data_IF_592437914835
#
_entry.id   IF_592437914835
#
_cell.length_a   1.000
_cell.length_b   1.000
_cell.length_c   1.000
_cell.angle_alpha   90.00
_cell.angle_beta   90.00
_cell.angle_gamma   90.00
#
_symmetry.space_group_name_H-M   'P 1'
#
loop_
_entity.id
_entity.type
_entity.pdbx_description
1 polymer ?
#
# COMPACT_ATOMS: atom_id res chain seq x y z
N UNK A 1 3.42 0.86 22.05
CA UNK A 1 3.78 0.27 21.32
C UNK A 1 4.29 1.34 19.80
N UNK A 2 5.46 0.58 19.53
CA UNK A 2 6.21 1.72 18.58
C UNK A 2 5.55 0.86 17.40
N UNK A 3 5.24 2.66 16.36
CA UNK A 3 5.09 2.19 15.17
C UNK A 3 6.07 1.73 14.08
N UNK A 4 5.68 0.72 13.28
CA UNK A 4 6.75 0.44 12.40
C UNK A 4 6.04 -0.17 11.16
N UNK A 5 6.94 0.24 9.87
CA UNK A 5 6.50 -0.58 8.55
C UNK A 5 6.10 -2.40 8.95
N UNK A 6 5.34 -2.56 8.20
CA UNK A 6 5.21 -4.20 8.50
C UNK A 6 4.80 -5.03 6.87
N UNK A 7 5.01 -4.01 5.61
CA UNK A 7 5.06 -4.44 4.18
C UNK A 7 5.62 -2.99 3.29
N UNK A 8 5.98 -3.34 2.44
CA UNK A 8 6.26 -2.75 1.46
C UNK A 8 6.18 -2.81 -0.20
N UNK A 9 5.04 -2.24 -1.07
CA UNK A 9 4.28 -2.89 -2.40
C UNK A 9 3.85 -1.87 -3.30
N UNK A 10 4.21 -2.79 -4.50
CA UNK A 10 4.44 -1.83 -5.83
C UNK A 10 3.77 -3.05 -6.57
N UNK A 11 3.27 -2.09 -7.84
CA UNK A 11 1.80 -2.99 -8.93
C UNK A 11 2.98 -2.12 -9.90
N UNK A 12 3.04 -3.10 -10.92
CA UNK A 12 2.73 -2.56 -12.25
C UNK A 12 1.65 -1.71 -13.11
N UNK A 13 0.61 -1.79 -12.18
CA UNK A 13 -0.72 -1.61 -12.48
C UNK A 13 -2.14 -2.22 -11.73
N UNK A 14 -2.52 -1.27 -10.75
CA UNK A 14 -3.69 -1.85 -10.05
C UNK A 14 -3.13 -2.46 -8.81
N UNK A 15 -4.28 -3.36 -8.17
CA UNK A 15 -4.41 -3.82 -7.31
C UNK A 15 -4.71 -5.62 -7.39
N UNK A 16 -3.95 -6.65 -6.97
CA UNK A 16 -3.34 -5.80 -5.37
C UNK A 16 -1.86 -5.92 -5.90
N UNK A 17 -1.21 -4.80 -5.07
CA UNK A 17 -0.04 -5.02 -5.18
C UNK A 17 1.03 -5.52 -4.51
N UNK A 18 2.47 -6.24 -4.94
CA UNK A 18 3.07 -7.39 -4.41
C UNK A 18 4.20 -6.48 -3.80
N UNK A 19 4.54 -7.46 -2.68
CA UNK A 19 5.62 -7.22 -1.54
C UNK A 19 7.02 -6.87 -2.44
N UNK A 20 7.44 -6.03 -1.92
CA UNK A 20 9.37 -5.52 -2.18
C UNK A 20 9.71 -5.45 -0.93
N UNK A 21 11.41 -5.49 -1.12
CA UNK A 21 12.30 -5.51 0.57
C UNK A 21 12.61 -3.90 0.53
N UNK A 22 12.32 -3.06 -0.74
CA UNK A 22 12.62 -1.88 -0.84
C UNK A 22 11.72 -1.09 -1.68
N UNK A 23 11.62 0.56 -0.74
CA UNK A 23 10.53 1.35 -1.83
C UNK A 23 11.33 2.98 -2.27
N UNK A 24 12.03 3.06 -3.25
CA UNK A 24 12.54 4.46 -3.72
C UNK A 24 11.28 5.23 -3.76
N UNK A 25 10.91 6.71 -3.05
CA UNK A 25 9.94 7.35 -2.91
C UNK A 25 10.52 8.20 -3.76
N UNK A 26 9.94 9.50 -4.92
CA UNK A 26 9.87 9.92 -5.94
C UNK A 26 8.94 11.09 -5.60
N UNK A 27 9.43 12.31 -6.08
CA UNK A 27 8.20 13.24 -6.36
C UNK A 27 6.40 13.18 -7.18
N UNK A 28 6.82 11.86 -7.64
CA UNK A 28 6.16 11.04 -8.37
C UNK A 28 5.07 9.99 -8.28
N UNK A 29 5.46 9.83 -7.16
CA UNK A 29 5.21 8.55 -6.00
C UNK A 29 6.78 7.30 -5.89
N UNK A 30 6.20 5.95 -5.91
CA UNK A 30 7.26 5.08 -5.84
C UNK A 30 7.79 4.44 -6.65
N UNK A 31 9.17 4.50 -7.04
CA UNK A 31 9.55 3.50 -7.87
C UNK A 31 9.28 2.71 -8.49
N UNK A 32 8.81 2.66 -9.24
CA UNK A 32 8.35 0.92 -10.15
C UNK A 32 7.15 0.54 -9.86
N UNK A 33 6.45 1.96 -9.45
CA UNK A 33 4.78 1.56 -8.99
C UNK A 33 4.28 2.00 -10.46
N UNK A 34 3.26 1.72 -10.19
CA UNK A 34 2.24 2.14 -11.67
C UNK A 34 0.86 2.55 -10.93
N UNK A 35 0.03 3.09 -11.43
CA UNK A 35 -1.20 3.41 -11.65
C UNK A 35 -2.29 3.09 -12.45
N UNK A 36 -3.57 2.42 -12.62
CA UNK A 36 -4.34 2.32 -13.65
C UNK A 36 -5.21 3.36 -13.81
N UNK A 37 -5.65 4.00 -13.04
CA UNK A 37 -6.35 5.27 -12.76
C UNK A 37 -5.82 6.18 -12.45
N UNK A 38 -5.07 6.95 -13.41
CA UNK A 38 -4.43 8.17 -12.97
C UNK A 38 -5.16 9.17 -12.54
N UNK A 39 -6.39 9.53 -12.63
CA UNK A 39 -7.57 10.75 -12.31
C UNK A 39 -7.84 10.13 -11.09
N UNK A 40 -7.69 9.23 -10.42
CA UNK A 40 -8.30 8.51 -9.17
C UNK A 40 -6.66 8.37 -8.14
N UNK A 41 -6.30 7.98 -8.61
CA UNK A 41 -5.30 6.82 -8.13
C UNK A 41 -3.46 7.35 -8.49
N UNK A 42 -3.60 8.26 -9.06
CA UNK A 42 -2.09 8.44 -9.33
C UNK A 42 -1.68 9.83 -9.26
N UNK A 43 -0.77 10.46 -10.10
CA UNK A 43 0.03 11.56 -9.59
C UNK A 43 0.41 12.32 -8.43
N UNK A 44 0.75 13.80 -8.27
CA UNK A 44 1.34 14.18 -7.03
C UNK A 44 0.85 13.79 -5.76
N UNK A 45 -0.07 14.27 -5.50
CA UNK A 45 -1.13 14.38 -4.29
C UNK A 45 -1.53 13.00 -4.13
N UNK A 46 -1.09 12.03 -5.17
CA UNK A 46 -1.61 10.66 -4.55
C UNK A 46 -0.64 9.51 -4.66
N UNK A 47 0.38 9.82 -4.54
CA UNK A 47 1.54 9.31 -5.07
C UNK A 47 2.02 8.00 -4.49
N UNK A 48 1.59 7.98 -3.16
CA UNK A 48 2.16 6.96 -1.90
C UNK A 48 1.10 6.97 -1.34
N UNK A 49 0.48 5.41 -1.16
CA UNK A 49 -0.62 5.01 -0.40
C UNK A 49 -0.07 4.58 0.67
N UNK A 50 -1.03 5.02 1.99
CA UNK A 50 0.09 3.90 3.53
C UNK A 50 -1.48 3.12 4.32
N UNK A 51 -1.54 2.49 4.48
CA UNK A 51 -2.55 1.77 5.10
C UNK A 51 -2.52 0.92 6.68
N UNK A 52 -2.82 0.58 7.59
CA UNK A 52 -2.77 -0.31 8.95
C UNK A 52 -3.36 -1.20 8.97
N UNK A 53 -2.20 -1.96 9.27
CA UNK A 53 -2.59 -3.49 9.21
C UNK A 53 -3.04 -3.92 10.04
N UNK A 54 -3.77 -2.99 11.22
CA UNK A 54 -4.53 -3.23 12.22
C UNK A 54 -6.20 -3.73 11.75
N UNK A 55 -5.97 -2.58 10.60
CA UNK A 55 -7.40 -2.34 10.06
C UNK A 55 -7.43 -4.01 8.96
N UNK A 56 -6.45 -4.50 8.26
CA UNK A 56 -6.65 -5.50 7.64
C UNK A 56 -7.04 -6.48 8.22
N UNK A 57 -6.14 -7.17 9.47
CA UNK A 57 -6.65 -8.52 10.68
C UNK A 57 -7.65 -7.75 11.27
N UNK A 58 -8.89 -6.94 11.60
CA UNK A 58 -9.88 -6.46 11.74
C UNK A 58 -11.19 -6.91 10.95
N UNK A 59 -10.50 -6.65 9.48
CA UNK A 59 -11.32 -7.20 8.26
C UNK A 59 -11.20 -8.49 8.23
N UNK A 60 -10.63 -9.37 8.19
CA UNK A 60 -10.22 -10.94 8.34
C UNK A 60 -10.91 -11.25 9.71
N UNK A 61 -10.44 -11.02 10.69
CA UNK A 61 -11.81 -11.46 11.84
C UNK A 61 -12.96 -11.59 11.72
N UNK A 62 -13.63 -9.81 10.79
CA UNK A 62 -15.16 -10.16 10.62
C UNK A 62 -15.45 -10.50 9.21
N UNK A 63 -14.86 -11.47 8.63
CA UNK A 63 -14.81 -12.52 7.32
C UNK A 63 -14.94 -12.03 5.90
N UNK A 64 -13.87 -10.67 6.27
CA UNK A 64 -13.54 -10.10 4.68
C UNK A 64 -12.27 -10.72 4.66
N UNK A 65 -11.76 -11.57 3.77
CA UNK A 65 -10.57 -12.22 3.48
C UNK A 65 -9.83 -10.92 2.55
N UNK A 66 -8.96 -10.20 3.33
CA UNK A 66 -8.12 -9.20 2.60
C UNK A 66 -6.86 -9.48 2.87
N UNK A 67 -5.22 -9.11 1.80
CA UNK A 67 -4.28 -9.42 2.34
C UNK A 67 -3.24 -7.96 2.06
N UNK A 68 -2.10 -7.98 2.46
CA UNK A 68 -1.40 -6.70 2.39
C UNK A 68 -1.04 -6.91 1.11
N UNK A 69 -1.40 -5.21 0.31
CA UNK A 69 -1.11 -5.05 -0.68
C UNK A 69 -2.45 -5.57 -1.69
N UNK A 70 -3.95 -5.84 -0.99
CA UNK A 70 -5.04 -6.16 -1.95
C UNK A 70 -5.80 -4.70 -1.75
N UNK A 71 -5.50 -3.57 -0.89
CA UNK A 71 -6.04 -2.29 -0.79
C UNK A 71 -5.43 -1.33 -2.10
N UNK A 72 -4.06 -1.91 -2.87
CA UNK A 72 -3.54 -0.76 -3.01
C UNK A 72 -2.35 -0.16 -2.66
N UNK A 73 -2.35 -0.35 -1.25
CA UNK A 73 -0.97 0.15 -0.52
C UNK A 73 0.28 -0.09 -1.18
N UNK A 74 1.22 0.97 -0.70
CA UNK A 74 2.41 1.05 -0.53
C UNK A 74 3.13 0.47 0.89
N UNK A 75 2.77 1.12 1.58
CA UNK A 75 3.67 0.86 2.99
C UNK A 75 2.14 0.78 3.77
N UNK A 76 2.61 -0.22 4.62
CA UNK A 76 1.81 -0.99 5.74
C UNK A 76 2.32 -0.40 6.61
N UNK A 77 1.82 0.19 7.72
CA UNK A 77 1.97 0.55 9.08
C UNK A 77 0.94 -0.30 10.12
N UNK A 78 2.08 -0.56 11.35
CA UNK A 78 1.56 -1.16 12.60
C UNK A 78 1.79 -0.42 13.67
N UNK A 79 0.80 -0.34 14.79
CA UNK A 79 1.19 0.74 16.09
C UNK A 79 1.09 2.42 16.03
N UNK A 80 0.43 2.33 15.15
CA UNK A 80 0.09 3.98 15.31
C UNK A 80 -1.25 4.06 15.57
#
# INVERSE_FOLDING_TARGET
MNPRITGLHTSDGGVPKLPVQSLEITNIGCHGDKQNDLKHHGGIDKAVCLFQQEIIEQLNLDGHPIDAGSTGENILIKGI
#
